data_IF_712830402254
#
_entry.id   IF_712830402254
#
_cell.length_a   1.000
_cell.length_b   1.000
_cell.length_c   1.000
_cell.angle_alpha   90.00
_cell.angle_beta   90.00
_cell.angle_gamma   90.00
#
_symmetry.space_group_name_H-M   'P 1'
#
loop_
_entity.id
_entity.type
_entity.pdbx_description
1 polymer ?
#
# COMPACT_ATOMS: atom_id res chain seq x y z
N UNK A 1 4.61 5.69 -19.30
CA UNK A 1 5.03 4.99 -18.39
C UNK A 1 3.94 4.59 -16.82
N UNK A 2 3.57 4.11 -16.15
CA UNK A 2 2.63 4.42 -15.21
C UNK A 2 3.22 5.73 -14.31
N UNK A 3 1.86 6.80 -14.17
CA UNK A 3 2.41 7.59 -12.76
C UNK A 3 1.60 7.66 -11.63
N UNK A 4 2.63 7.42 -10.59
CA UNK A 4 2.55 7.17 -9.36
C UNK A 4 2.32 8.12 -8.71
N UNK A 5 1.84 9.32 -9.00
CA UNK A 5 2.00 10.58 -8.05
C UNK A 5 0.74 11.64 -9.21
N UNK A 6 0.08 11.12 -9.74
CA UNK A 6 -1.32 11.27 -10.02
C UNK A 6 -1.73 11.93 -9.01
N UNK A 7 -2.78 12.50 -9.19
CA UNK A 7 -3.31 13.48 -7.90
C UNK A 7 -5.19 12.80 -7.79
N UNK A 8 -5.81 12.08 -8.92
CA UNK A 8 -6.65 11.38 -9.36
C UNK A 8 -6.59 10.36 -9.56
N UNK A 9 -7.65 8.97 -9.45
CA UNK A 9 -8.26 8.14 -10.14
C UNK A 9 -8.68 8.42 -11.09
N UNK A 10 -8.58 7.19 -12.49
CA UNK A 10 -9.46 7.24 -13.58
C UNK A 10 -11.33 7.31 -13.11
N UNK A 11 -11.47 7.12 -11.99
CA UNK A 11 -12.95 7.56 -11.14
C UNK A 11 -12.92 9.08 -11.33
N UNK A 12 -11.98 9.87 -11.35
CA UNK A 12 -11.83 11.15 -10.65
C UNK A 12 -11.85 11.38 -9.29
N UNK A 13 -11.82 10.56 -8.34
CA UNK A 13 -11.97 10.43 -6.74
C UNK A 13 -10.29 11.07 -6.48
N UNK A 14 -10.05 11.58 -5.84
CA UNK A 14 -8.67 11.93 -4.83
C UNK A 14 -7.54 10.59 -4.68
N UNK A 15 -6.88 10.37 -5.39
CA UNK A 15 -5.87 9.21 -5.06
C UNK A 15 -5.17 9.40 -3.62
N UNK A 16 -5.23 10.80 -3.27
CA UNK A 16 -4.59 11.11 -2.33
C UNK A 16 -4.66 12.12 -0.94
N UNK A 17 -4.37 11.38 0.16
CA UNK A 17 -4.35 12.29 1.32
C UNK A 17 -3.26 12.49 2.10
N UNK A 18 -3.09 14.16 2.23
CA UNK A 18 -2.12 14.73 3.19
C UNK A 18 -2.36 14.57 5.00
N UNK A 19 -1.79 13.84 5.64
CA UNK A 19 -2.18 13.79 7.30
C UNK A 19 -1.20 13.69 7.86
N UNK A 20 -1.30 14.28 9.37
CA UNK A 20 -0.33 14.12 10.40
C UNK A 20 -0.73 13.51 11.54
N UNK A 21 -1.83 12.63 11.62
CA UNK A 21 -2.25 12.17 13.28
C UNK A 21 -1.21 11.09 13.61
N UNK A 22 -1.12 11.35 14.59
CA UNK A 22 -0.03 10.21 15.51
C UNK A 22 -1.11 8.62 15.49
N UNK A 23 -2.17 8.59 14.91
CA UNK A 23 -2.99 7.25 14.79
C UNK A 23 -3.88 7.57 13.21
N UNK A 24 -3.66 6.53 12.23
CA UNK A 24 -4.70 6.36 11.54
C UNK A 24 -4.90 4.87 11.37
N UNK A 25 -5.89 4.91 10.76
CA UNK A 25 -5.97 3.31 9.57
C UNK A 25 -5.71 3.39 8.10
N UNK A 26 -5.37 2.30 7.44
CA UNK A 26 -5.79 2.46 6.17
C UNK A 26 -6.76 1.51 6.09
N UNK A 27 -7.67 1.60 5.13
CA UNK A 27 -8.83 0.98 4.87
C UNK A 27 -8.83 0.64 3.47
N UNK A 28 -9.82 -0.57 3.22
CA UNK A 28 -10.12 -1.24 1.88
C UNK A 28 -11.63 -1.69 2.27
N UNK A 29 -12.52 -1.25 1.50
CA UNK A 29 -14.03 -1.75 1.58
C UNK A 29 -14.08 -2.75 1.00
N UNK A 30 -14.14 -4.06 0.78
CA UNK A 30 -14.17 -5.09 -0.58
C UNK A 30 -15.73 -5.09 -0.46
N UNK A 31 -16.48 -4.25 0.14
CA UNK A 31 -17.76 -4.08 -0.50
C UNK A 31 -17.92 -3.16 -1.56
N UNK A 32 -17.43 -2.17 -1.97
CA UNK A 32 -16.86 -1.15 -2.50
C UNK A 32 -15.63 -1.84 -3.71
N UNK A 33 -15.83 -2.17 -4.67
CA UNK A 33 -14.26 -3.19 -5.45
C UNK A 33 -13.78 -2.26 -6.43
N UNK A 34 -14.58 -1.62 -6.02
CA UNK A 34 -14.30 -0.10 -7.66
C UNK A 34 -14.15 1.30 -6.79
N UNK A 35 -13.88 1.42 -5.54
CA UNK A 35 -13.55 2.41 -4.68
C UNK A 35 -11.90 2.08 -4.18
N UNK A 36 -11.18 3.19 -4.38
CA UNK A 36 -9.43 3.08 -3.89
C UNK A 36 -9.74 2.46 -2.31
N UNK A 37 -8.59 2.41 -2.09
CA UNK A 37 -8.02 2.54 -0.54
C UNK A 37 -8.14 3.50 -0.17
N UNK A 38 -7.63 3.80 1.03
CA UNK A 38 -8.28 5.39 1.57
C UNK A 38 -7.70 5.44 3.31
N UNK A 39 -7.47 6.30 4.03
CA UNK A 39 -7.22 6.89 5.40
C UNK A 39 -8.49 7.01 6.00
N UNK A 40 -8.00 6.57 7.42
CA UNK A 40 -9.50 6.86 8.22
C UNK A 40 -8.68 7.52 9.43
N UNK A 41 -8.82 8.52 10.21
CA UNK A 41 -8.45 9.26 11.21
C UNK A 41 -9.34 9.18 12.62
N UNK A 42 -11.03 8.16 12.35
CA UNK A 42 -11.71 8.46 13.20
C UNK A 42 -11.37 7.16 14.13
N UNK A 43 -11.07 7.62 15.05
CA UNK A 43 -10.82 5.94 16.31
C UNK A 43 -12.12 5.38 16.54
N UNK A 44 -12.75 6.00 16.28
CA UNK A 44 -14.66 5.35 16.81
C UNK A 44 -14.64 4.41 15.28
N UNK A 45 -13.93 4.77 14.18
CA UNK A 45 -14.23 3.28 13.10
C UNK A 45 -13.12 2.60 13.34
N UNK A 46 -12.25 2.31 13.95
CA UNK A 46 -10.70 1.59 13.84
C UNK A 46 -11.20 0.13 14.05
N UNK A 47 -12.32 -0.31 14.23
CA UNK A 47 -12.71 -1.64 13.98
C UNK A 47 -12.36 -2.41 12.29
N UNK A 48 -12.92 -0.77 11.32
CA UNK A 48 -12.80 -1.19 10.16
C UNK A 48 -11.34 -1.30 9.48
N UNK A 49 -10.25 -0.58 10.44
CA UNK A 49 -8.95 -0.39 9.65
C UNK A 49 -8.18 -1.78 9.65
N UNK A 50 -7.54 -1.96 8.07
CA UNK A 50 -6.99 -3.25 8.09
C UNK A 50 -5.56 -3.05 8.20
N UNK A 51 -4.84 -1.76 8.53
CA UNK A 51 -3.59 -1.64 8.61
C UNK A 51 -3.83 -0.05 9.85
N UNK A 52 -2.74 -0.07 10.82
CA UNK A 52 -2.93 0.85 11.98
C UNK A 52 -1.34 1.53 11.18
N UNK A 53 -1.10 2.76 11.32
CA UNK A 53 -0.14 3.23 11.66
C UNK A 53 0.01 4.12 12.83
N UNK A 54 1.35 4.30 13.25
CA UNK A 54 1.91 4.59 14.51
C UNK A 54 2.60 6.15 13.73
N UNK A 55 2.67 7.25 13.68
CA UNK A 55 3.05 8.12 13.59
C UNK A 55 3.68 9.33 14.77
N UNK A 56 3.49 8.68 15.66
CA UNK A 56 3.82 9.10 17.11
C UNK A 56 4.70 10.38 16.99
N UNK A 57 5.64 11.15 16.08
CA UNK A 57 6.13 11.99 15.51
C UNK A 57 5.64 12.76 14.65
N UNK A 58 4.33 12.73 14.31
CA UNK A 58 3.54 13.72 13.89
C UNK A 58 3.94 14.11 12.57
N UNK A 59 5.33 13.46 12.06
CA UNK A 59 5.29 13.03 10.05
C UNK A 59 4.67 14.22 9.56
N UNK A 60 4.88 14.46 8.29
CA UNK A 60 3.80 14.90 7.57
C UNK A 60 3.68 13.49 6.52
N UNK A 61 2.65 12.90 5.87
CA UNK A 61 2.81 11.53 5.56
C UNK A 61 1.50 12.21 4.15
N UNK A 62 1.91 11.37 3.11
CA UNK A 62 1.08 11.47 2.52
C UNK A 62 1.04 10.12 1.52
N UNK A 63 -0.62 9.61 1.79
CA UNK A 63 -0.99 8.33 1.67
C UNK A 63 -1.59 8.91 0.05
N UNK A 64 -1.05 7.53 -0.61
CA UNK A 64 -1.03 7.46 -2.01
C UNK A 64 -2.12 6.55 -2.15
N UNK A 65 -3.52 6.14 -2.82
CA UNK A 65 -4.04 5.60 -3.53
C UNK A 65 -3.84 4.40 -4.84
N UNK A 66 -2.86 3.35 -4.68
CA UNK A 66 -2.30 2.64 -6.04
C UNK A 66 -3.83 1.54 -6.68
N UNK A 67 -4.30 1.19 -5.92
CA UNK A 67 -5.25 0.27 -6.39
C UNK A 67 -6.93 1.38 -6.88
N UNK A 68 -7.18 0.77 -7.95
CA UNK A 68 -8.02 1.54 -9.20
C UNK A 68 -7.50 2.66 -9.04
N UNK A 69 -6.43 3.20 -8.68
CA UNK A 69 -5.97 4.60 -9.50
C UNK A 69 -5.02 4.62 -10.28
N UNK A 70 -4.19 3.48 -10.63
CA UNK A 70 -3.31 3.84 -11.33
C UNK A 70 -3.13 2.32 -12.40
N UNK A 71 -3.52 2.66 -13.82
CA UNK A 71 -3.19 2.04 -14.73
C UNK A 71 -2.02 1.33 -14.87
N UNK A 72 -1.68 -0.06 -14.78
CA UNK A 72 -0.81 -0.54 -15.52
C UNK A 72 -0.80 -1.91 -16.01
N UNK A 73 0.02 -1.94 -17.29
CA UNK A 73 -0.40 -2.94 -18.13
C UNK A 73 0.08 -3.80 -18.29
N UNK A 74 0.24 -5.48 -18.75
CA UNK A 74 0.86 -5.81 -19.08
C UNK A 74 1.33 -5.90 -20.64
N UNK A 75 2.36 -6.38 -20.89
CA UNK A 75 2.28 -6.93 -22.64
C UNK A 75 1.15 -7.19 -23.55
N UNK A 76 0.47 -7.97 -22.43
CA UNK A 76 -1.05 -8.45 -23.27
C UNK A 76 -1.83 -7.54 -23.47
N UNK A 77 -2.01 -6.38 -22.78
CA UNK A 77 -2.68 -5.28 -22.32
C UNK A 77 -3.57 -5.84 -21.04
N UNK A 78 -3.76 -6.35 -20.70
CA UNK A 78 -4.68 -7.02 -19.13
C UNK A 78 -3.61 -6.22 -17.90
N UNK A 79 -4.78 -6.40 -17.10
CA UNK A 79 -3.93 -5.54 -16.02
C UNK A 79 -3.26 -5.70 -15.27
N UNK A 80 -2.06 -5.13 -14.61
CA UNK A 80 -1.18 -6.10 -13.63
C UNK A 80 -1.46 -6.01 -12.40
N UNK A 81 -1.21 -6.62 -11.40
CA UNK A 81 -1.39 -6.77 -10.30
C UNK A 81 -0.22 -5.62 -9.64
N UNK A 82 -0.83 -4.72 -8.84
CA UNK A 82 -0.56 -3.53 -8.07
C UNK A 82 -1.32 -3.96 -6.60
N UNK A 83 -0.34 -3.18 -5.90
CA UNK A 83 -0.99 -3.01 -4.60
C UNK A 83 -1.65 -1.77 -3.95
N UNK A 84 -2.34 -1.55 -2.70
CA UNK A 84 -3.34 -0.46 -2.37
C UNK A 84 -2.84 0.31 -2.39
N UNK A 85 -1.87 0.39 -1.41
CA UNK A 85 -1.49 2.04 -1.70
C UNK A 85 0.47 2.32 -0.83
N UNK A 86 0.32 3.16 -1.04
CA UNK A 86 1.68 4.07 -1.02
C UNK A 86 1.30 4.89 0.44
N UNK A 87 2.84 4.85 1.29
CA UNK A 87 2.69 6.29 2.58
C UNK A 87 4.43 6.76 1.76
N UNK A 88 4.28 8.21 2.06
CA UNK A 88 5.38 8.67 1.03
C UNK A 88 5.43 9.67 2.79
N UNK A 89 6.42 9.84 3.62
CA UNK A 89 7.39 10.33 4.33
C UNK A 89 8.91 10.98 4.06
N UNK A 90 9.36 12.29 4.47
CA UNK A 90 10.54 12.68 4.12
C UNK A 90 11.01 12.32 2.61
N UNK A 91 11.94 11.20 3.09
CA UNK A 91 12.74 10.13 2.06
C UNK A 91 12.16 9.11 1.56
N UNK A 92 11.39 8.46 2.36
CA UNK A 92 10.99 7.16 2.53
C UNK A 92 9.35 6.87 1.84
N UNK A 93 9.15 5.93 1.09
CA UNK A 93 8.02 5.65 0.68
C UNK A 93 7.91 3.97 1.22
N UNK A 94 6.39 3.83 1.51
CA UNK A 94 6.27 2.21 2.39
C UNK A 94 5.32 1.77 1.49
N UNK A 95 5.12 1.03 0.72
CA UNK A 95 4.10 0.03 -0.24
C UNK A 95 3.23 -0.50 0.53
N UNK A 96 2.08 -0.60 1.01
CA UNK A 96 1.58 -1.36 1.32
C UNK A 96 0.49 -2.37 0.88
N UNK A 97 0.00 -3.57 1.06
CA UNK A 97 -0.69 -4.20 0.86
C UNK A 97 -1.85 -4.83 1.83
N UNK A 98 -3.14 -4.23 1.58
CA UNK A 98 -4.31 -4.77 2.15
C UNK A 98 -5.07 -6.50 2.29
N UNK A 99 -4.99 -7.19 3.50
CA UNK A 99 -5.46 -8.46 3.22
C UNK A 99 -6.85 -8.52 4.39
N UNK A 100 -7.68 -8.64 4.22
CA UNK A 100 -8.51 -9.08 5.13
C UNK A 100 -9.35 -10.87 5.36
N UNK A 101 -8.26 -11.37 4.82
CA UNK A 101 -8.68 -13.11 4.61
C UNK A 101 -8.51 -13.82 6.28
N UNK A 102 -9.11 -14.92 5.93
CA UNK A 102 -9.30 -15.58 7.27
C UNK A 102 -8.68 -16.74 6.33
N UNK A 103 -7.49 -16.97 5.48
CA UNK A 103 -7.51 -18.22 5.24
C UNK A 103 -6.32 -18.97 6.10
N UNK A 104 -6.66 -20.33 6.16
CA UNK A 104 -5.66 -20.45 7.45
C UNK A 104 -4.05 -20.92 6.49
N UNK A 105 -4.45 -21.18 5.28
CA UNK A 105 -2.65 -21.58 4.75
C UNK A 105 -2.03 -19.78 4.74
N UNK A 106 -0.65 -19.80 4.45
CA UNK A 106 0.36 -18.48 4.19
C UNK A 106 0.17 -18.37 2.81
N UNK A 107 -0.83 -18.91 2.23
CA UNK A 107 -0.67 -18.39 0.66
C UNK A 107 -1.35 -16.64 0.48
N UNK A 108 -2.20 -16.14 1.39
CA UNK A 108 -2.66 -14.77 1.35
C UNK A 108 -1.13 -13.80 1.38
N UNK A 109 -0.34 -14.17 2.38
CA UNK A 109 0.63 -13.41 2.14
C UNK A 109 1.60 -13.46 1.19
N UNK A 110 1.63 -14.58 0.82
CA UNK A 110 2.64 -14.98 -0.43
C UNK A 110 2.14 -13.95 -1.28
N UNK A 111 0.80 -14.22 -1.55
CA UNK A 111 0.45 -13.43 -3.06
C UNK A 111 0.53 -12.28 -2.80
N UNK A 112 0.07 -11.39 -1.40
CA UNK A 112 0.27 -9.99 -1.55
C UNK A 112 1.94 -10.01 -1.59
N UNK A 113 2.43 -10.59 -0.64
CA UNK A 113 4.42 -10.20 -1.32
C UNK A 113 4.04 -9.80 -2.66
N UNK A 114 3.82 -11.07 -3.44
CA UNK A 114 4.00 -10.49 -5.14
C UNK A 114 3.77 -9.49 -5.63
N UNK A 115 1.88 -9.12 -5.09
CA UNK A 115 1.60 -8.18 -5.54
C UNK A 115 2.70 -6.87 -5.67
N UNK A 116 3.09 -6.38 -4.05
CA UNK A 116 3.90 -5.87 -3.69
C UNK A 116 5.27 -5.27 -4.29
N UNK A 117 5.55 -6.58 -4.59
CA UNK A 117 7.08 -6.93 -5.45
C UNK A 117 7.01 -6.42 -6.93
N UNK A 118 5.78 -6.61 -7.39
CA UNK A 118 5.24 -6.34 -8.90
C UNK A 118 5.04 -4.74 -8.96
N UNK A 119 4.58 -3.96 -7.97
CA UNK A 119 4.37 -2.65 -7.84
C UNK A 119 5.65 -2.08 -7.98
N UNK A 120 6.52 -2.68 -6.79
CA UNK A 120 8.16 -1.85 -6.59
C UNK A 120 8.81 -1.81 -8.21
N UNK A 121 8.61 -3.12 -8.78
CA UNK A 121 9.29 -2.99 -10.25
C UNK A 121 8.40 -1.93 -11.13
N UNK A 122 7.41 -1.70 -10.67
CA UNK A 122 7.08 -1.05 -11.96
C UNK A 122 7.12 0.26 -11.55
N UNK A 123 7.41 0.79 -10.45
CA UNK A 123 7.29 1.75 -9.47
C UNK A 123 8.72 2.26 -10.28
N UNK A 124 10.15 1.47 -9.48
CA UNK A 124 11.43 1.49 -9.85
C UNK A 124 11.98 2.21 -11.43
N UNK A 125 10.75 0.92 -12.18
CA UNK A 125 10.79 0.95 -13.79
C UNK A 125 10.71 3.00 -14.57
N UNK A 126 9.41 3.27 -13.75
CA UNK A 126 8.36 4.53 -13.91
C UNK A 126 9.01 5.84 -13.25
N UNK A 127 9.84 5.88 -12.06
CA UNK A 127 10.36 7.27 -11.79
C UNK A 127 11.84 6.80 -10.70
N UNK A 128 12.90 8.00 -10.87
CA UNK A 128 13.84 7.91 -9.93
C UNK A 128 14.04 7.28 -8.58
N UNK A 129 14.62 6.38 -7.80
CA UNK A 129 14.38 6.08 -6.58
C UNK A 129 15.91 6.34 -5.92
N UNK A 130 16.89 7.27 -6.32
CA UNK A 130 17.81 7.26 -5.88
C UNK A 130 17.72 8.54 -4.95
N UNK A 131 18.45 8.40 -3.61
CA UNK A 131 18.15 8.74 -2.06
C UNK A 131 16.81 8.25 -1.60
N UNK A 132 16.03 7.72 -2.09
CA UNK A 132 14.66 6.98 -1.62
C UNK A 132 15.23 6.16 -0.85
N UNK A 133 13.96 6.02 0.28
CA UNK A 133 14.25 4.26 1.03
C UNK A 133 13.05 3.80 1.08
N UNK A 134 13.06 3.02 0.24
CA UNK A 134 11.70 1.93 -0.50
C UNK A 134 11.26 0.80 1.33
N UNK A 135 10.44 0.77 1.59
CA UNK A 135 9.98 -0.45 2.22
C UNK A 135 8.38 -0.98 2.05
N UNK A 136 8.50 -2.19 2.50
CA UNK A 136 7.06 -2.78 1.99
C UNK A 136 6.29 -3.84 3.07
N UNK A 137 5.01 -3.61 3.44
CA UNK A 137 4.17 -3.83 4.19
C UNK A 137 2.85 -5.09 3.84
N UNK A 138 2.90 -6.30 3.70
CA UNK A 138 1.26 -7.24 3.88
C UNK A 138 0.72 -6.94 5.31
N UNK A 139 -0.03 -5.89 5.58
CA UNK A 139 -1.10 -5.88 6.65
C UNK A 139 -2.22 -7.14 6.53
N UNK A 140 -2.48 -7.65 7.66
CA UNK A 140 -3.70 -8.48 7.88
C UNK A 140 -4.89 -7.88 8.52
N UNK A 141 -5.80 -7.45 8.89
CA UNK A 141 -6.50 -7.58 9.71
C UNK A 141 -6.51 -8.33 11.14
N UNK A 142 -6.82 -9.73 10.83
CA UNK A 142 -7.06 -10.68 11.44
C UNK A 142 -6.33 -11.16 11.98
N UNK A 143 -4.63 -11.21 11.27
CA UNK A 143 -3.54 -11.50 11.97
C UNK A 143 -2.59 -10.24 12.15
N UNK A 144 -2.94 -9.30 13.07
CA UNK A 144 -2.27 -8.33 13.21
C UNK A 144 -0.37 -8.31 13.48
N UNK A 145 -0.29 -9.20 14.25
CA UNK A 145 0.76 -9.88 14.63
C UNK A 145 2.11 -10.52 13.07
N UNK A 146 1.38 -11.02 12.17
CA UNK A 146 1.89 -11.67 11.23
C UNK A 146 2.77 -10.73 10.81
N UNK A 147 2.62 -9.71 10.34
CA UNK A 147 3.64 -8.41 9.80
C UNK A 147 5.30 -8.64 9.98
N UNK A 148 5.65 -8.97 11.39
CA UNK A 148 6.63 -9.16 11.66
C UNK A 148 8.10 -10.25 10.80
N UNK A 149 7.00 -11.39 10.29
CA UNK A 149 7.34 -12.26 10.04
C UNK A 149 7.87 -11.57 8.14
N UNK A 150 7.15 -11.23 7.69
CA UNK A 150 6.77 -10.76 6.68
C UNK A 150 7.46 -9.76 6.37
N UNK A 151 7.63 -8.78 6.92
CA UNK A 151 8.48 -7.45 6.91
C UNK A 151 9.96 -7.81 6.75
N UNK A 152 10.52 -8.95 7.44
CA UNK A 152 11.59 -9.32 6.93
C UNK A 152 12.12 -10.29 5.78
N UNK A 153 11.12 -10.77 4.96
CA UNK A 153 11.47 -11.33 3.55
C UNK A 153 11.06 -10.05 2.72
N UNK A 154 10.40 -9.57 2.59
CA UNK A 154 10.05 -7.86 1.79
C UNK A 154 11.45 -6.88 1.79
N UNK A 155 11.95 -6.37 3.04
CA UNK A 155 13.21 -6.17 3.34
C UNK A 155 14.55 -6.78 3.05
N UNK A 156 14.26 -8.11 2.87
CA UNK A 156 15.20 -8.86 2.03
C UNK A 156 15.58 -8.65 0.57
N UNK A 157 14.10 -8.49 0.02
CA UNK A 157 13.99 -7.87 -1.31
C UNK A 157 14.31 -6.74 -2.05
N UNK A 158 14.66 -5.61 -0.98
CA UNK A 158 15.00 -4.51 -1.21
C UNK A 158 16.66 -4.09 -1.24
N UNK A 159 17.25 -5.52 -0.31
CA UNK A 159 18.69 -5.61 -0.11
C UNK A 159 19.44 -6.42 -1.38
N UNK A 160 18.30 -7.02 -2.18
CA UNK A 160 18.93 -7.91 -3.47
C UNK A 160 18.84 -7.63 -4.92
N UNK A 161 18.15 -6.41 -5.20
CA UNK A 161 17.49 -5.25 -5.91
C UNK A 161 17.97 -3.81 -5.80
#
# INVERSE_FOLDING_TARGET
MPDFFTGFCESGQPSDTLLNEQLFGICDDATRRTEPAYVSTSVAAAATWIARVENRAGYEVLFKAVDQCILILKGSGQLQSRCDGMLLYNSTIIFVELKEQRDPGKKWAFEGSEQVKQTIKDFKAAHDTTGKILRAYVANRIQPNAQQAHFSVLNNFFKAT
#
